data_IF_679663605746
#
_entry.id   IF_679663605746
#
_cell.length_a   1.000
_cell.length_b   1.000
_cell.length_c   1.000
_cell.angle_alpha   90.00
_cell.angle_beta   90.00
_cell.angle_gamma   90.00
#
_symmetry.space_group_name_H-M   'P 1'
#
loop_
_entity.id
_entity.type
_entity.pdbx_description
1 polymer ?
#
# COMPACT_ATOMS: atom_id res chain seq x y z
N UNK A 1 -2.23 -2.10 12.77
CA UNK A 1 -1.58 -1.45 11.80
C UNK A 1 -0.65 -2.08 11.15
N UNK A 2 -0.27 -1.82 9.83
CA UNK A 2 1.17 -2.57 9.34
C UNK A 2 1.97 -2.44 9.60
N UNK A 3 2.97 -3.59 8.94
CA UNK A 3 4.79 -3.67 9.85
C UNK A 3 5.44 -3.92 8.62
N UNK A 4 6.63 -3.95 9.42
CA UNK A 4 7.46 -4.35 8.46
C UNK A 4 9.13 -5.34 9.18
N UNK A 5 9.44 -6.51 8.91
CA UNK A 5 10.73 -6.92 9.30
C UNK A 5 11.74 -7.20 7.72
N UNK A 6 13.00 -6.62 7.67
CA UNK A 6 13.69 -7.06 6.94
C UNK A 6 14.58 -8.30 7.24
N UNK A 7 14.90 -8.84 5.81
CA UNK A 7 15.60 -10.19 5.94
C UNK A 7 17.14 -10.17 5.20
N UNK A 8 18.01 -10.77 5.68
CA UNK A 8 18.99 -10.77 4.34
C UNK A 8 19.00 -12.16 3.69
N UNK A 9 19.20 -12.23 2.66
CA UNK A 9 19.35 -13.87 1.84
C UNK A 9 20.68 -14.44 2.18
N UNK A 10 20.86 -15.71 2.25
CA UNK A 10 22.04 -16.51 2.72
C UNK A 10 22.56 -15.97 1.07
N UNK A 11 23.51 -15.96 1.07
CA UNK A 11 24.64 -15.72 -0.07
C UNK A 11 24.88 -14.53 -0.34
N UNK A 12 23.94 -13.42 0.36
CA UNK A 12 24.65 -12.04 0.48
C UNK A 12 23.91 -11.08 -0.74
N UNK A 13 22.74 -11.96 -1.20
CA UNK A 13 21.93 -11.60 -2.87
C UNK A 13 21.20 -10.48 -2.09
N UNK A 14 21.39 -9.42 -1.27
CA UNK A 14 20.98 -8.31 -0.83
C UNK A 14 19.54 -8.87 0.67
N UNK A 15 18.92 -7.32 0.57
CA UNK A 15 17.68 -7.77 1.81
C UNK A 15 16.10 -7.82 1.10
N UNK A 16 15.45 -8.36 1.75
CA UNK A 16 13.79 -8.74 1.24
C UNK A 16 13.56 -8.39 2.48
N UNK A 17 12.39 -7.09 2.48
CA UNK A 17 11.36 -6.35 3.33
C UNK A 17 10.14 -7.69 3.43
N UNK A 18 9.76 -7.76 4.25
CA UNK A 18 8.37 -8.31 4.35
C UNK A 18 7.07 -7.34 5.02
N UNK A 19 6.07 -7.04 4.32
CA UNK A 19 5.21 -5.75 4.81
C UNK A 19 3.99 -6.52 5.07
N UNK A 20 3.92 -6.75 6.41
CA UNK A 20 2.68 -7.55 6.87
C UNK A 20 1.27 -6.48 7.34
N UNK A 21 0.42 -6.65 6.13
CA UNK A 21 -0.78 -5.80 6.08
C UNK A 21 -2.23 -6.71 6.84
N UNK A 22 -2.78 -6.01 8.23
CA UNK A 22 -3.42 -7.27 8.49
C UNK A 22 -5.05 -6.78 8.14
N UNK A 23 -5.26 -5.77 7.82
CA UNK A 23 -6.26 -4.83 7.07
C UNK A 23 -6.83 -3.92 6.45
N UNK A 24 -7.19 -3.42 5.39
CA UNK A 24 -7.61 -1.84 4.60
C UNK A 24 -8.52 -1.28 5.93
N UNK A 25 -7.51 -0.81 6.98
CA UNK A 25 -8.17 -0.07 7.87
C UNK A 25 -8.44 1.70 7.02
N UNK A 26 -9.12 2.59 8.42
CA UNK A 26 -9.11 3.86 7.89
C UNK A 26 -8.95 4.50 9.20
N UNK A 27 -9.23 6.08 9.01
CA UNK A 27 -9.27 6.53 9.77
C UNK A 27 -10.80 6.82 10.51
N UNK A 28 -10.47 7.57 11.70
CA UNK A 28 -11.79 7.46 13.07
C UNK A 28 -12.38 8.94 12.47
N UNK A 29 -14.11 8.82 12.67
CA UNK A 29 -14.56 10.10 11.98
C UNK A 29 -13.76 11.81 12.42
N UNK A 30 -12.90 11.67 14.09
CA UNK A 30 -12.59 12.49 14.47
C UNK A 30 -10.95 12.88 13.72
N UNK A 31 -10.57 12.15 12.90
CA UNK A 31 -9.58 11.65 12.07
C UNK A 31 -8.10 11.68 12.59
N UNK A 32 -8.93 10.73 13.80
CA UNK A 32 -7.80 9.95 14.76
C UNK A 32 -7.80 8.72 14.15
N UNK A 33 -6.44 7.82 13.75
CA UNK A 33 -6.20 6.46 13.67
C UNK A 33 -5.38 6.71 12.60
N UNK A 34 -4.76 5.48 11.87
CA UNK A 34 -4.20 6.02 10.38
C UNK A 34 -4.38 4.99 9.32
N UNK A 35 -3.35 5.42 7.61
CA UNK A 35 -4.19 4.81 6.71
C UNK A 35 -3.36 3.77 6.34
N UNK A 36 -3.38 2.65 6.13
CA UNK A 36 -2.74 1.90 5.47
C UNK A 36 -1.98 1.97 4.70
N UNK A 37 -2.23 2.71 3.58
CA UNK A 37 -1.43 3.58 2.23
C UNK A 37 -0.45 3.99 2.86
N UNK A 38 -0.94 5.34 3.71
CA UNK A 38 0.45 6.18 4.12
C UNK A 38 1.57 4.98 5.13
N UNK A 39 0.27 4.14 5.92
CA UNK A 39 1.67 2.99 6.70
C UNK A 39 2.81 2.29 5.99
N UNK A 40 2.45 1.74 4.66
CA UNK A 40 3.02 0.90 3.94
C UNK A 40 4.16 1.97 3.27
N UNK A 41 3.43 3.25 2.95
CA UNK A 41 4.57 4.04 1.86
C UNK A 41 5.58 4.33 3.02
N UNK A 42 5.74 4.54 3.86
CA UNK A 42 6.84 5.06 4.80
C UNK A 42 7.49 3.83 5.37
N UNK A 43 7.27 2.87 5.43
CA UNK A 43 7.63 1.36 5.79
C UNK A 43 8.72 0.74 4.73
N UNK A 44 7.82 0.85 3.45
CA UNK A 44 8.48 0.86 2.18
C UNK A 44 9.99 1.83 2.11
N UNK A 45 9.79 2.80 2.45
CA UNK A 45 10.53 4.20 2.30
C UNK A 45 12.20 3.76 3.34
N UNK A 46 11.81 2.81 4.74
CA UNK A 46 12.40 2.27 5.36
C UNK A 46 13.21 1.15 4.97
N UNK A 47 12.54 0.29 4.71
CA UNK A 47 12.69 -0.75 4.26
C UNK A 47 14.15 -0.86 2.97
N UNK A 48 13.79 0.34 1.67
CA UNK A 48 14.98 1.11 0.82
C UNK A 48 15.51 1.70 1.56
N UNK A 49 15.86 2.46 2.46
CA UNK A 49 16.80 2.99 3.32
C UNK A 49 18.04 1.33 3.71
N UNK A 50 17.25 0.63 3.99
CA UNK A 50 18.49 -0.59 4.90
C UNK A 50 18.44 -1.56 3.54
N UNK A 51 18.35 -1.18 2.26
CA UNK A 51 18.95 -1.87 0.73
C UNK A 51 17.77 -2.96 0.35
N UNK A 52 16.71 -2.89 0.73
CA UNK A 52 15.80 -3.96 0.40
C UNK A 52 15.58 -4.23 -1.10
N UNK A 53 15.75 -4.87 -1.13
CA UNK A 53 16.08 -5.01 -3.29
C UNK A 53 14.70 -5.96 -3.69
N UNK A 54 13.97 -6.75 -2.70
CA UNK A 54 12.47 -7.28 -3.01
C UNK A 54 11.81 -6.73 -1.69
N UNK A 55 10.64 -7.19 -2.24
CA UNK A 55 9.36 -6.79 -0.80
C UNK A 55 8.01 -7.61 -1.45
N UNK A 56 8.01 -7.68 -0.32
CA UNK A 56 6.77 -9.73 0.04
C UNK A 56 5.07 -8.55 0.67
N UNK A 57 4.11 -8.45 0.09
CA UNK A 57 3.03 -7.99 1.17
C UNK A 57 2.57 -9.45 1.51
N UNK A 58 2.39 -9.44 2.77
CA UNK A 58 1.66 -10.12 3.62
C UNK A 58 0.11 -10.01 3.56
N UNK A 59 -0.42 -10.59 2.52
CA UNK A 59 -1.70 -10.40 2.84
C UNK A 59 -2.79 -11.45 3.77
N UNK A 60 -2.14 -12.56 4.30
CA UNK A 60 -2.55 -14.27 4.80
C UNK A 60 -3.83 -13.48 5.78
N UNK A 61 -3.39 -12.45 6.52
CA UNK A 61 -4.42 -12.18 7.34
C UNK A 61 -5.50 -11.44 7.42
N UNK A 62 -5.26 -10.65 6.17
CA UNK A 62 -5.97 -9.63 5.66
C UNK A 62 -7.40 -10.17 5.47
N UNK A 63 -8.72 -9.47 6.00
CA UNK A 63 -9.84 -9.98 5.51
C UNK A 63 -10.58 -8.85 4.81
N UNK A 64 -9.60 -8.04 3.98
CA UNK A 64 -10.54 -6.94 3.29
C UNK A 64 -10.62 -5.59 4.42
N UNK A 65 -11.68 -4.35 3.92
CA UNK A 65 -11.20 -3.42 4.71
C UNK A 65 -12.02 -2.28 3.81
N UNK A 66 -11.59 -1.01 4.06
CA UNK A 66 -12.42 0.50 3.29
C UNK A 66 -11.40 0.01 1.81
N UNK A 67 -12.10 -0.16 0.73
CA UNK A 67 -12.23 -0.41 -0.33
C UNK A 67 -11.02 0.88 -1.12
N UNK A 68 -11.21 2.25 -0.63
CA UNK A 68 -10.57 3.18 -0.57
C UNK A 68 -9.13 2.78 -0.60
N UNK A 69 -8.96 2.58 0.29
CA UNK A 69 -7.55 2.24 0.79
C UNK A 69 -7.24 1.01 0.19
N UNK A 70 -7.44 0.30 -0.35
CA UNK A 70 -7.19 -1.01 -1.26
C UNK A 70 -7.11 -0.30 -2.37
N UNK A 71 -7.46 0.38 -3.05
CA UNK A 71 -7.17 1.14 -4.57
C UNK A 71 -6.26 2.10 -3.79
N UNK A 72 -6.08 3.04 -3.57
CA UNK A 72 -5.34 3.64 -3.12
C UNK A 72 -3.38 3.02 -3.01
N UNK A 73 -3.84 2.07 -2.33
CA UNK A 73 -2.44 1.21 -1.90
C UNK A 73 -1.90 0.42 -3.14
N UNK A 74 -2.83 -0.07 -3.92
CA UNK A 74 -2.69 -0.31 -5.35
C UNK A 74 -1.97 0.28 -6.11
N UNK A 75 -2.42 1.84 -6.08
CA UNK A 75 -2.18 2.79 -6.93
C UNK A 75 -0.49 3.61 -6.62
N UNK A 76 -0.22 3.36 -5.46
CA UNK A 76 0.85 3.72 -5.08
C UNK A 76 2.45 2.52 -5.17
N UNK A 77 2.17 1.36 -5.79
CA UNK A 77 2.82 0.19 -6.31
C UNK A 77 2.69 0.42 -7.93
N UNK A 78 2.18 0.98 -8.38
CA UNK A 78 2.51 1.47 -10.14
C UNK A 78 3.03 2.30 -10.46
N UNK A 79 4.12 2.76 -10.88
CA UNK A 79 4.80 3.86 -11.64
C UNK A 79 3.34 4.97 -12.46
N UNK A 80 2.98 5.89 -11.68
CA UNK A 80 1.84 6.86 -12.10
C UNK A 80 1.44 6.55 -13.12
N UNK A 81 0.20 5.66 -13.61
CA UNK A 81 -0.47 5.52 -14.28
C UNK A 81 -2.56 5.09 -14.02
N UNK A 82 -2.27 4.70 -12.70
CA UNK A 82 -3.81 4.97 -12.42
C UNK A 82 -3.64 5.66 -11.41
N UNK A 83 -3.54 7.73 -11.06
CA UNK A 83 -3.70 8.17 -9.93
C UNK A 83 -5.67 8.28 -9.85
N UNK A 84 -5.53 7.99 -8.35
CA UNK A 84 -7.09 7.97 -8.19
C UNK A 84 -7.46 9.58 -8.34
N UNK A 85 -7.95 10.05 -9.19
CA UNK A 85 -8.57 10.92 -9.64
C UNK A 85 -9.90 11.31 -8.20
N UNK A 86 -9.88 11.72 -6.60
CA UNK A 86 -10.01 11.92 -5.68
C UNK A 86 -11.66 12.11 -6.35
N UNK A 87 -12.84 11.11 -6.37
CA UNK A 87 -13.96 11.09 -6.60
C UNK A 87 -14.01 12.39 -7.53
N UNK A 88 -13.71 12.42 -8.62
CA UNK A 88 -14.30 13.49 -9.96
C UNK A 88 -15.46 13.08 -10.47
N UNK A 89 -16.70 13.35 -10.24
CA UNK A 89 -17.87 13.04 -10.66
C UNK A 89 -17.61 12.30 -11.92
N UNK A 90 -17.43 11.26 -12.88
CA UNK A 90 -17.55 10.70 -13.64
C UNK A 90 -18.76 11.47 -14.50
N UNK A 91 -18.54 11.99 -15.57
CA UNK A 91 -19.46 12.84 -15.82
C UNK A 91 -19.13 11.77 -17.35
N UNK A 92 -20.39 11.17 -18.02
CA UNK A 92 -20.38 10.37 -18.86
C UNK A 92 -20.27 11.15 -20.37
N UNK A 93 -19.08 10.64 -21.22
CA UNK A 93 -18.76 11.30 -22.52
C UNK A 93 -20.06 11.06 -23.40
N UNK A 94 -20.42 12.45 -23.74
CA UNK A 94 -21.16 11.91 -25.30
C UNK A 94 -21.02 11.18 -26.53
N UNK A 95 -21.41 10.32 -26.29
CA UNK A 95 -20.91 8.99 -27.92
C UNK A 95 -20.39 8.22 -27.87
N UNK A 96 -20.32 7.22 -26.58
CA UNK A 96 -20.30 5.63 -26.86
C UNK A 96 -21.90 5.16 -26.80
N UNK A 97 -21.92 4.30 -27.51
CA UNK A 97 -22.94 3.70 -27.47
C UNK A 97 -23.85 3.20 -26.19
#
# INVERSE_FOLDING_TARGET
MASARAFELADGKGVVGVVDLPAFYGKNPDGSGSSPTKDVEQLLEKLKALGATAIIMDLRKNGGGLLTEAVDLAGTLHPQGLGTAGARQLRPHPGLP
#
